data_IF_799759687594
#
_entry.id   IF_799759687594
#
_cell.length_a   1.000
_cell.length_b   1.000
_cell.length_c   1.000
_cell.angle_alpha   90.00
_cell.angle_beta   90.00
_cell.angle_gamma   90.00
#
_symmetry.space_group_name_H-M   'P 1'
#
loop_
_entity.id
_entity.type
_entity.pdbx_description
1 polymer ?
#
# COMPACT_ATOMS: atom_id res chain seq x y z
N UNK A 1 -0.69 -11.30 -30.92
CA UNK A 1 -0.92 -11.04 -29.01
C UNK A 1 0.38 -11.44 -28.98
N UNK A 2 1.44 -11.24 -28.34
CA UNK A 2 2.82 -11.73 -28.24
C UNK A 2 2.15 -12.59 -27.06
N UNK A 3 3.29 -13.87 -27.38
CA UNK A 3 2.68 -15.01 -26.28
C UNK A 3 2.96 -14.86 -25.08
N UNK A 4 2.43 -15.54 -23.95
CA UNK A 4 2.73 -15.56 -22.64
C UNK A 4 4.29 -15.57 -22.01
N UNK A 5 4.58 -15.09 -21.14
CA UNK A 5 5.95 -15.37 -20.68
C UNK A 5 5.49 -16.13 -19.31
N UNK A 6 5.95 -17.41 -19.13
CA UNK A 6 5.31 -17.99 -18.03
C UNK A 6 6.74 -18.16 -16.90
N UNK A 7 6.69 -18.41 -15.81
CA UNK A 7 7.96 -18.73 -15.25
C UNK A 7 7.62 -19.84 -14.58
N UNK A 8 8.87 -20.93 -14.11
CA UNK A 8 8.93 -21.65 -14.01
C UNK A 8 10.11 -21.78 -12.74
N UNK A 9 9.44 -21.85 -11.35
CA UNK A 9 10.57 -21.91 -10.22
C UNK A 9 10.52 -23.03 -9.39
N UNK A 10 11.89 -23.71 -9.11
CA UNK A 10 12.05 -24.51 -8.15
C UNK A 10 13.52 -24.44 -7.98
N UNK A 11 13.65 -26.09 -7.71
CA UNK A 11 14.97 -26.24 -7.29
C UNK A 11 16.00 -27.09 -8.67
N UNK A 12 17.21 -27.36 -8.89
CA UNK A 12 17.57 -27.95 -10.09
C UNK A 12 17.18 -29.30 -10.32
N UNK A 13 16.53 -30.09 -9.16
CA UNK A 13 16.17 -31.59 -9.11
C UNK A 13 14.67 -31.18 -8.93
N UNK A 14 13.92 -30.03 -8.87
CA UNK A 14 12.49 -29.83 -9.72
C UNK A 14 12.40 -29.72 -10.61
N UNK A 15 13.44 -28.73 -11.33
CA UNK A 15 13.88 -28.17 -13.13
C UNK A 15 13.54 -29.79 -13.41
N UNK A 16 14.78 -30.21 -13.42
CA UNK A 16 14.83 -31.83 -13.94
C UNK A 16 13.84 -32.59 -13.60
N UNK A 17 13.08 -33.05 -12.40
CA UNK A 17 11.50 -33.63 -12.36
C UNK A 17 11.03 -32.61 -13.81
N UNK A 18 10.86 -31.61 -14.08
CA UNK A 18 9.94 -31.09 -14.69
C UNK A 18 10.07 -31.16 -16.41
N UNK A 19 11.24 -31.38 -16.57
CA UNK A 19 11.41 -31.94 -18.24
C UNK A 19 10.88 -32.07 -19.05
N UNK A 20 9.79 -32.99 -18.74
CA UNK A 20 8.75 -33.54 -19.70
C UNK A 20 7.24 -32.21 -19.92
N UNK A 21 7.51 -31.70 -18.70
CA UNK A 21 6.02 -30.34 -18.55
C UNK A 21 6.92 -29.11 -19.09
N UNK A 22 8.39 -29.01 -18.96
CA UNK A 22 9.11 -27.76 -20.21
C UNK A 22 9.14 -28.03 -21.54
N UNK A 23 9.24 -29.41 -21.90
CA UNK A 23 8.99 -29.74 -23.50
C UNK A 23 8.06 -29.93 -23.99
N UNK A 24 6.62 -29.99 -23.09
CA UNK A 24 5.15 -29.84 -23.49
C UNK A 24 4.84 -28.63 -23.72
N UNK A 25 5.27 -27.27 -22.90
CA UNK A 25 5.08 -26.41 -23.56
C UNK A 25 5.21 -25.60 -24.86
N UNK A 26 3.82 -25.04 -25.04
CA UNK A 26 4.26 -24.15 -26.73
C UNK A 26 5.06 -23.65 -27.07
N UNK A 27 5.66 -24.10 -28.38
CA UNK A 27 6.99 -23.57 -28.90
C UNK A 27 7.53 -21.78 -28.86
N UNK A 28 6.10 -21.48 -28.93
CA UNK A 28 5.37 -19.98 -29.27
C UNK A 28 5.89 -19.29 -27.75
N UNK A 29 5.46 -20.08 -26.62
CA UNK A 29 5.28 -19.47 -25.25
C UNK A 29 6.54 -19.45 -24.73
N UNK A 30 6.94 -18.14 -24.31
CA UNK A 30 8.26 -17.13 -23.78
C UNK A 30 8.09 -18.03 -22.19
N UNK A 31 9.23 -19.06 -21.76
CA UNK A 31 9.28 -19.61 -20.80
C UNK A 31 10.75 -18.99 -19.94
N UNK A 32 10.47 -18.85 -18.79
CA UNK A 32 11.97 -18.38 -17.93
C UNK A 32 12.39 -19.66 -16.72
N UNK A 33 13.14 -20.24 -16.07
CA UNK A 33 13.18 -21.24 -15.37
C UNK A 33 14.06 -20.09 -14.12
N UNK A 34 13.70 -20.15 -12.96
CA UNK A 34 14.65 -19.52 -12.23
C UNK A 34 14.67 -20.39 -10.75
N UNK A 35 15.67 -20.13 -10.13
CA UNK A 35 16.31 -20.66 -8.98
C UNK A 35 17.59 -20.58 -8.70
N UNK A 36 18.05 -21.67 -7.63
CA UNK A 36 19.34 -21.82 -7.63
C UNK A 36 20.28 -22.01 -9.07
N UNK A 37 21.35 -22.21 -8.97
CA UNK A 37 22.21 -22.70 -9.69
C UNK A 37 21.91 -23.98 -10.07
N UNK A 38 22.36 -25.00 -11.20
CA UNK A 38 22.55 -26.42 -11.00
C UNK A 38 22.37 -26.98 -12.01
N UNK A 39 22.05 -28.25 -11.83
CA UNK A 39 21.67 -29.11 -13.71
C UNK A 39 20.47 -29.75 -13.58
N UNK A 40 19.61 -29.41 -14.56
CA UNK A 40 19.81 -27.91 -15.68
C UNK A 40 20.23 -26.68 -15.13
N UNK A 41 20.94 -25.80 -15.18
CA UNK A 41 21.10 -24.48 -14.94
C UNK A 41 20.01 -23.52 -15.51
N UNK A 42 18.90 -22.70 -14.63
CA UNK A 42 18.09 -21.92 -14.87
C UNK A 42 18.28 -20.53 -15.45
N UNK A 43 17.21 -20.20 -16.34
CA UNK A 43 17.75 -18.52 -16.63
C UNK A 43 17.89 -18.08 -15.83
N UNK A 44 17.47 -17.82 -15.12
CA UNK A 44 17.56 -17.24 -14.08
C UNK A 44 18.18 -17.63 -12.19
N UNK A 45 19.65 -17.24 -12.14
CA UNK A 45 20.19 -17.84 -11.05
C UNK A 45 19.86 -16.96 -9.96
N UNK A 46 18.89 -17.24 -8.98
CA UNK A 46 18.25 -16.35 -7.51
C UNK A 46 18.98 -16.90 -6.62
N UNK A 47 20.47 -17.67 -6.54
CA UNK A 47 20.76 -18.32 -5.41
C UNK A 47 20.09 -19.29 -4.42
N UNK A 48 20.76 -19.56 -3.14
CA UNK A 48 20.48 -20.53 -2.40
C UNK A 48 18.67 -19.77 -1.80
N UNK A 49 18.48 -18.77 -1.94
CA UNK A 49 16.94 -18.49 -1.11
C UNK A 49 16.52 -17.57 -2.03
N UNK A 50 15.56 -18.18 -3.28
CA UNK A 50 15.30 -17.50 -4.00
C UNK A 50 14.44 -16.96 -3.59
N UNK A 51 14.17 -15.43 -4.09
CA UNK A 51 13.08 -14.36 -4.00
C UNK A 51 12.66 -14.09 -5.07
N UNK A 52 11.45 -14.18 -5.52
CA UNK A 52 10.32 -14.04 -7.05
C UNK A 52 10.26 -12.56 -7.36
N UNK A 53 9.98 -11.80 -5.96
CA UNK A 53 9.98 -10.34 -5.91
C UNK A 53 11.34 -9.27 -6.18
N UNK A 54 12.47 -9.47 -6.01
CA UNK A 54 13.80 -9.82 -6.34
C UNK A 54 13.68 -9.49 -7.67
N UNK A 55 12.95 -10.83 -8.38
CA UNK A 55 13.05 -11.26 -9.43
C UNK A 55 12.13 -10.06 -10.39
N UNK A 56 11.21 -9.80 -10.14
CA UNK A 56 10.29 -9.18 -10.68
C UNK A 56 10.74 -7.43 -10.90
N UNK A 57 11.14 -6.70 -9.55
CA UNK A 57 11.72 -5.60 -10.02
C UNK A 57 12.76 -5.48 -10.66
N UNK A 58 13.71 -6.02 -10.55
CA UNK A 58 14.50 -6.50 -12.26
C UNK A 58 14.27 -7.47 -13.55
N UNK A 59 13.05 -7.67 -13.59
CA UNK A 59 12.42 -8.01 -14.65
C UNK A 59 12.42 -6.70 -15.85
N UNK A 60 12.81 -7.12 -17.03
CA UNK A 60 12.11 -6.14 -18.24
C UNK A 60 10.63 -6.63 -18.43
N UNK A 61 10.03 -5.28 -18.56
CA UNK A 61 8.66 -5.37 -18.96
C UNK A 61 8.16 -6.56 -20.00
N UNK A 62 8.67 -6.33 -20.90
CA UNK A 62 8.65 -8.11 -21.97
C UNK A 62 8.98 -9.41 -21.76
N UNK A 63 9.69 -9.27 -19.99
CA UNK A 63 9.85 -10.68 -19.59
C UNK A 63 8.73 -11.04 -18.08
N UNK A 64 8.51 -9.86 -18.02
CA UNK A 64 7.07 -10.34 -16.99
C UNK A 64 6.06 -11.48 -16.81
N UNK A 65 5.98 -12.08 -15.61
CA UNK A 65 5.23 -12.99 -16.07
C UNK A 65 3.92 -12.45 -16.38
N UNK A 66 3.00 -14.12 -17.12
CA UNK A 66 2.07 -14.56 -17.79
C UNK A 66 1.63 -14.58 -16.28
N UNK A 67 1.78 -16.19 -15.98
CA UNK A 67 1.42 -17.21 -14.75
C UNK A 67 3.09 -17.79 -14.04
N UNK A 68 3.20 -18.08 -13.21
CA UNK A 68 3.97 -18.70 -12.49
C UNK A 68 3.39 -20.05 -12.45
N UNK A 69 4.62 -21.17 -12.22
CA UNK A 69 4.45 -22.44 -11.88
C UNK A 69 5.74 -22.68 -10.94
N UNK A 70 5.19 -22.86 -9.66
CA UNK A 70 6.56 -23.29 -8.69
C UNK A 70 6.26 -24.97 -8.44
N UNK A 71 7.01 -25.66 -9.08
CA UNK A 71 7.89 -26.73 -9.27
C UNK A 71 7.97 -27.70 -7.97
N UNK A 72 7.74 -27.12 -6.71
CA UNK A 72 8.68 -27.52 -5.71
C UNK A 72 7.28 -26.78 -4.14
N UNK A 73 6.17 -27.38 -4.43
CA UNK A 73 5.42 -26.69 -3.29
C UNK A 73 5.46 -26.80 -1.91
N UNK A 74 6.23 -27.77 -1.58
CA UNK A 74 6.47 -28.50 0.10
C UNK A 74 7.68 -26.92 0.34
N UNK A 75 8.45 -26.42 -0.43
CA UNK A 75 8.80 -25.23 -0.62
C UNK A 75 9.45 -24.05 -1.42
N UNK A 76 8.03 -23.14 -1.30
CA UNK A 76 7.58 -22.49 -2.69
C UNK A 76 8.97 -21.53 -2.04
N UNK A 77 9.68 -20.86 -3.06
CA UNK A 77 10.27 -19.54 -3.03
C UNK A 77 9.87 -18.41 -2.55
N UNK A 78 10.62 -17.39 -1.81
CA UNK A 78 9.98 -16.29 -1.42
C UNK A 78 9.08 -15.26 -2.58
N UNK A 79 8.35 -14.39 -1.94
CA UNK A 79 7.21 -13.57 -2.89
C UNK A 79 7.12 -14.36 -4.43
N UNK A 80 6.13 -15.44 -3.74
CA UNK A 80 5.87 -15.99 -4.69
C UNK A 80 4.16 -15.25 -4.77
N UNK A 81 3.76 -14.48 -3.64
CA UNK A 81 2.47 -13.74 -3.36
C UNK A 81 3.06 -12.31 -3.96
N UNK A 82 3.99 -11.92 -4.42
CA UNK A 82 4.54 -10.88 -4.46
C UNK A 82 4.16 -10.26 -5.98
N UNK A 83 3.79 -11.36 -6.95
CA UNK A 83 3.52 -11.53 -8.32
C UNK A 83 2.19 -11.02 -8.56
N UNK A 84 2.24 -9.86 -9.92
CA UNK A 84 1.02 -9.18 -10.37
C UNK A 84 0.26 -10.53 -11.73
N UNK A 85 0.23 -11.90 -11.62
CA UNK A 85 -0.44 -13.39 -11.90
C UNK A 85 -0.42 -14.36 -11.23
N UNK A 86 -1.27 -15.04 -11.59
CA UNK A 86 -1.42 -16.39 -11.16
C UNK A 86 -0.53 -17.20 -10.70
N UNK A 87 -0.73 -17.83 -9.50
CA UNK A 87 0.99 -18.56 -9.38
C UNK A 87 0.22 -19.60 -9.04
N UNK A 88 0.59 -20.85 -9.35
CA UNK A 88 0.13 -22.30 -9.51
C UNK A 88 1.23 -23.44 -8.83
N UNK A 89 0.75 -24.27 -8.18
CA UNK A 89 1.75 -25.64 -7.53
C UNK A 89 1.59 -26.65 -8.38
N UNK A 90 2.39 -27.29 -8.77
CA UNK A 90 2.40 -28.60 -9.46
C UNK A 90 2.51 -29.62 -8.69
N UNK A 91 1.38 -30.29 -8.87
CA UNK A 91 0.41 -31.69 -8.18
C UNK A 91 0.84 -31.83 -6.82
N UNK A 92 0.92 -30.38 -6.51
CA UNK A 92 0.51 -30.92 -4.70
C UNK A 92 0.21 -29.01 -4.36
N UNK A 93 -0.48 -29.46 -3.13
CA UNK A 93 -0.90 -28.25 -2.40
C UNK A 93 0.09 -27.10 -2.07
N UNK A 94 -0.02 -26.23 -2.04
CA UNK A 94 0.96 -24.53 -1.59
C UNK A 94 0.68 -23.76 -1.08
N UNK A 95 0.16 -23.00 0.18
CA UNK A 95 -0.19 -22.37 0.90
C UNK A 95 -0.14 -21.19 0.36
N UNK A 96 1.51 -20.44 -0.68
CA UNK A 96 1.35 -19.61 -1.34
C UNK A 96 1.13 -19.40 -2.61
N UNK A 97 0.77 -20.43 -3.18
CA UNK A 97 -0.10 -20.19 -4.79
C UNK A 97 -1.58 -20.27 -4.01
N UNK A 98 -2.06 -18.96 -5.76
CA UNK A 98 -3.67 -19.17 -5.72
C UNK A 98 -4.44 -20.42 -6.39
N UNK A 99 -3.34 -21.70 -6.88
CA UNK A 99 -4.00 -22.63 -7.37
C UNK A 99 -3.18 -24.13 -7.58
N UNK A 100 -3.69 -25.49 -7.43
CA UNK A 100 -3.13 -26.47 -7.59
C UNK A 100 -2.65 -26.94 -9.09
N UNK A 101 -1.99 -27.66 -9.86
CA UNK A 101 -2.10 -27.55 -11.51
C UNK A 101 -1.85 -30.11 -10.97
N UNK A 102 -3.06 -30.33 -11.92
CA UNK A 102 -2.37 -31.80 -11.75
C UNK A 102 -0.81 -32.26 -11.79
N UNK A 103 -0.57 -33.47 -11.31
CA UNK A 103 0.65 -33.85 -11.65
C UNK A 103 0.93 -34.32 -12.98
N UNK A 104 0.56 -34.69 -13.50
CA UNK A 104 0.21 -35.08 -15.32
C UNK A 104 0.59 -33.99 -15.90
N UNK A 105 2.13 -34.27 -16.57
CA UNK A 105 2.87 -32.93 -17.25
C UNK A 105 2.32 -32.36 -18.81
N UNK A 106 1.72 -33.12 -19.31
CA UNK A 106 0.31 -32.74 -20.32
C UNK A 106 -0.47 -31.45 -19.78
N UNK A 107 -1.52 -32.26 -18.88
CA UNK A 107 -2.45 -31.15 -18.16
C UNK A 107 -1.85 -29.86 -17.36
N UNK A 108 -1.30 -30.19 -16.52
CA UNK A 108 0.01 -29.17 -15.74
C UNK A 108 0.01 -27.63 -16.94
N UNK A 109 0.46 -28.50 -18.32
CA UNK A 109 1.24 -27.07 -18.93
C UNK A 109 -0.21 -26.57 -19.54
N UNK A 110 -1.28 -27.43 -19.79
CA UNK A 110 -2.84 -26.85 -20.21
C UNK A 110 -3.16 -25.66 -19.06
N UNK A 111 -2.99 -26.23 -17.70
CA UNK A 111 -3.80 -25.40 -16.82
C UNK A 111 -2.72 -24.04 -16.52
N UNK A 112 -1.18 -24.27 -16.94
CA UNK A 112 -0.67 -23.03 -16.65
C UNK A 112 -1.18 -21.96 -17.91
N UNK A 113 -1.28 -22.40 -18.86
CA UNK A 113 -1.38 -21.49 -19.75
C UNK A 113 -2.98 -20.78 -20.02
N UNK A 114 -3.98 -21.81 -19.40
CA UNK A 114 -5.32 -21.39 -19.46
C UNK A 114 -5.45 -20.38 -18.45
N UNK A 115 -4.03 -20.47 -17.29
CA UNK A 115 -4.17 -19.59 -16.24
C UNK A 115 -3.49 -18.24 -16.89
N UNK A 116 -2.49 -17.94 -17.72
CA UNK A 116 -1.85 -16.99 -18.00
C UNK A 116 -2.56 -16.15 -19.22
N UNK A 117 -3.40 -17.11 -19.78
CA UNK A 117 -4.55 -15.88 -20.84
C UNK A 117 -5.28 -15.61 -20.09
N UNK A 118 -6.21 -16.31 -18.76
CA UNK A 118 -7.18 -15.79 -17.91
C UNK A 118 -6.31 -14.46 -17.42
N UNK A 119 -4.69 -14.67 -17.00
CA UNK A 119 -4.11 -13.40 -15.68
C UNK A 119 -5.45 -13.88 -14.36
N UNK A 120 -5.01 -13.05 -13.39
CA UNK A 120 -5.12 -12.24 -12.21
C UNK A 120 -6.21 -11.37 -12.19
N UNK A 121 -7.43 -11.08 -11.59
CA UNK A 121 -8.42 -10.16 -11.42
C UNK A 121 -7.89 -9.67 -10.20
N UNK A 122 -8.31 -8.88 -9.80
CA UNK A 122 -7.62 -7.94 -8.77
C UNK A 122 -8.72 -7.13 -7.80
N UNK A 123 -10.18 -7.81 -7.62
CA UNK A 123 -11.20 -6.81 -7.10
C UNK A 123 -11.39 -6.07 -5.75
N UNK A 124 -10.18 -6.02 -5.08
CA UNK A 124 -10.14 -5.36 -3.94
C UNK A 124 -9.26 -3.99 -4.74
N UNK A 125 -8.70 -3.69 -5.27
CA UNK A 125 -7.85 -2.67 -6.72
C UNK A 125 -8.76 -1.29 -6.48
N UNK A 126 -10.06 -1.60 -6.87
CA UNK A 126 -11.19 -0.37 -7.00
C UNK A 126 -11.67 0.30 -5.51
N UNK A 127 -11.42 -0.48 -4.73
CA UNK A 127 -11.90 -0.57 -3.33
C UNK A 127 -10.94 0.06 -2.36
N UNK A 128 -9.91 0.19 -2.50
CA UNK A 128 -8.78 0.74 -1.76
C UNK A 128 -7.67 1.77 -2.55
N UNK A 129 -7.52 2.54 -1.82
CA UNK A 129 -6.33 3.21 -2.52
C UNK A 129 -5.29 2.99 -2.15
N UNK A 130 -4.02 3.55 -2.79
CA UNK A 130 -2.65 2.46 -2.46
C UNK A 130 -1.46 4.10 -2.70
N UNK A 131 -0.92 3.94 -1.28
CA UNK A 131 0.52 5.12 -1.18
C UNK A 131 0.98 5.14 -2.35
N UNK A 132 1.52 6.35 -2.83
CA UNK A 132 2.18 6.37 -4.07
C UNK A 132 3.07 8.05 -4.19
N UNK A 133 3.69 7.68 -3.65
CA UNK A 133 4.89 9.51 -3.45
C UNK A 133 4.27 10.11 -5.21
N UNK A 134 4.20 11.35 -5.38
CA UNK A 134 4.19 12.11 -6.12
C UNK A 134 4.94 11.94 -7.13
N UNK A 135 6.19 11.84 -6.21
CA UNK A 135 7.84 11.95 -7.34
C UNK A 135 7.89 10.27 -8.36
N UNK A 136 7.34 9.34 -7.22
CA UNK A 136 6.91 7.66 -7.79
C UNK A 136 5.89 8.22 -8.73
N UNK A 137 4.95 8.27 -8.63
CA UNK A 137 3.58 8.50 -9.54
C UNK A 137 4.15 9.33 -10.96
N UNK A 138 4.79 10.16 -10.84
CA UNK A 138 4.90 10.56 -12.30
C UNK A 138 6.69 10.28 -12.49
N UNK A 139 7.81 9.56 -12.01
CA UNK A 139 8.89 8.64 -11.96
C UNK A 139 8.54 7.15 -11.93
N UNK A 140 9.20 6.56 -11.35
CA UNK A 140 9.48 4.93 -11.28
C UNK A 140 8.18 4.02 -11.53
N UNK A 141 6.95 4.80 -10.93
CA UNK A 141 5.85 3.76 -11.02
C UNK A 141 5.33 4.66 -12.41
N UNK A 142 5.13 5.43 -13.37
CA UNK A 142 4.31 5.72 -14.23
C UNK A 142 3.78 4.72 -15.33
N UNK A 143 4.56 3.66 -15.47
CA UNK A 143 4.31 2.92 -16.06
C UNK A 143 3.21 1.78 -16.09
N UNK A 144 3.70 1.50 -14.41
CA UNK A 144 2.52 0.98 -13.47
C UNK A 144 0.86 1.54 -13.29
N UNK A 145 1.19 3.07 -13.29
CA UNK A 145 -0.10 3.67 -12.25
C UNK A 145 -0.57 3.87 -14.21
N UNK A 146 -0.28 3.97 -15.41
CA UNK A 146 -0.45 3.84 -16.79
C UNK A 146 -1.45 2.68 -16.81
N UNK A 147 -0.77 1.31 -16.31
CA UNK A 147 -1.22 0.10 -16.79
C UNK A 147 -2.10 -0.66 -15.92
N UNK A 148 -1.85 0.02 -14.62
CA UNK A 148 -3.58 -0.56 -13.42
C UNK A 148 -3.79 0.33 -13.07
N UNK A 149 -5.31 -0.01 -13.12
CA UNK A 149 -6.25 1.15 -12.46
C UNK A 149 -6.20 1.20 -10.93
N UNK A 150 -5.64 1.48 -10.43
CA UNK A 150 -5.15 2.70 -9.26
C UNK A 150 -5.62 3.67 -8.59
N UNK A 151 -6.34 3.40 -7.57
CA UNK A 151 -6.97 5.22 -6.77
C UNK A 151 -5.53 5.50 -6.04
N UNK A 152 -4.77 6.75 -5.69
CA UNK A 152 -3.34 6.66 -5.10
C UNK A 152 -4.28 7.89 -3.94
N UNK A 153 -3.19 7.20 -2.61
CA UNK A 153 -3.18 8.34 -1.60
C UNK A 153 -1.76 9.15 -2.46
N UNK A 154 -1.94 9.71 -2.97
CA UNK A 154 -0.51 10.79 -3.30
C UNK A 154 0.03 11.20 -2.58
N UNK A 155 1.58 10.77 -1.63
CA UNK A 155 2.32 11.51 -1.06
C UNK A 155 3.13 12.89 -1.42
N UNK A 156 2.92 14.09 -0.77
CA UNK A 156 3.64 15.05 -0.81
C UNK A 156 5.03 15.40 0.20
N UNK A 157 5.94 15.01 -0.32
CA UNK A 157 7.29 15.15 0.57
C UNK A 157 7.94 16.30 0.17
N UNK A 158 8.59 16.43 0.91
CA UNK A 158 9.50 17.81 1.16
C UNK A 158 10.24 18.05 -0.51
N UNK A 159 10.83 17.08 -0.67
CA UNK A 159 11.27 16.66 -2.49
C UNK A 159 10.60 16.91 -3.12
N UNK A 160 9.42 16.90 -3.31
CA UNK A 160 8.33 17.09 -4.26
C UNK A 160 7.94 18.91 -3.93
N UNK A 161 7.84 19.25 -2.78
CA UNK A 161 8.05 20.61 -2.44
C UNK A 161 8.85 21.44 -3.22
N UNK A 162 10.19 20.87 -2.61
CA UNK A 162 11.11 21.77 -3.34
C UNK A 162 11.42 21.79 -4.90
N UNK A 163 11.45 20.65 -5.48
CA UNK A 163 11.92 20.36 -7.11
C UNK A 163 10.62 20.15 -8.08
N UNK A 164 9.75 20.16 -7.69
CA UNK A 164 8.37 19.68 -8.45
C UNK A 164 7.72 21.01 -8.42
N UNK A 165 6.74 21.78 -10.04
CA UNK A 165 6.02 23.03 -10.04
C UNK A 165 4.35 22.52 -10.58
N UNK A 166 3.94 23.26 -11.27
CA UNK A 166 2.84 23.30 -11.90
C UNK A 166 2.84 22.91 -13.04
N UNK A 167 4.06 22.57 -13.61
CA UNK A 167 4.08 21.66 -14.76
C UNK A 167 3.70 19.97 -14.11
N UNK A 168 4.41 19.51 -13.09
CA UNK A 168 4.29 18.10 -12.71
C UNK A 168 3.33 17.49 -12.27
N UNK A 169 2.09 19.19 -11.75
CA UNK A 169 0.60 19.30 -11.20
C UNK A 169 -0.47 18.74 -12.23
N UNK A 170 0.20 19.69 -13.41
CA UNK A 170 -0.71 19.34 -14.51
C UNK A 170 -0.82 18.15 -15.46
N UNK A 171 0.71 17.64 -14.81
CA UNK A 171 0.90 15.92 -15.48
C UNK A 171 0.04 14.92 -14.46
N UNK A 172 0.32 15.00 -13.06
CA UNK A 172 0.02 13.99 -12.06
C UNK A 172 -1.95 14.25 -12.18
N UNK A 173 -2.32 15.49 -12.63
CA UNK A 173 -4.32 15.59 -12.79
C UNK A 173 -4.83 14.80 -13.93
N UNK A 174 -3.58 14.52 -14.66
CA UNK A 174 -3.77 13.49 -15.89
C UNK A 174 -3.86 12.25 -15.65
N UNK A 175 -2.79 11.83 -15.41
CA UNK A 175 -2.69 10.53 -15.05
C UNK A 175 -4.02 9.88 -14.38
N UNK A 176 -3.96 10.96 -13.18
CA UNK A 176 -5.22 10.48 -12.34
C UNK A 176 -6.69 10.55 -12.47
N UNK A 177 -6.75 11.22 -13.60
CA UNK A 177 -8.46 11.21 -14.32
C UNK A 177 -9.23 10.30 -13.79
N UNK A 178 -10.31 10.66 -13.63
CA UNK A 178 -11.68 9.57 -13.23
C UNK A 178 -10.62 8.38 -12.07
N UNK A 179 -9.78 8.97 -10.90
CA UNK A 179 -9.72 8.34 -10.34
C UNK A 179 -10.01 9.23 -8.36
N UNK A 180 -10.24 8.19 -7.42
CA UNK A 180 -10.23 8.91 -6.39
C UNK A 180 -8.99 8.42 -5.91
N UNK A 181 -8.70 10.28 -5.54
CA UNK A 181 -7.49 10.58 -4.90
C UNK A 181 -7.63 10.96 -3.59
N UNK A 182 -6.67 10.62 -2.35
CA UNK A 182 -6.28 11.39 -1.22
C UNK A 182 -5.00 11.75 -1.67
N UNK A 183 -4.53 12.43 -0.48
CA UNK A 183 -3.43 12.80 -0.39
C UNK A 183 -2.45 13.22 1.11
N UNK A 184 -1.28 12.54 1.20
CA UNK A 184 -0.85 12.14 2.31
C UNK A 184 0.49 13.92 2.29
N UNK A 185 -0.12 14.62 3.38
CA UNK A 185 0.47 15.86 3.86
C UNK A 185 1.92 15.58 3.55
N UNK A 186 2.88 16.59 3.78
CA UNK A 186 4.32 16.48 4.18
C UNK A 186 4.09 16.60 5.86
N UNK A 187 5.24 15.51 6.15
CA UNK A 187 5.13 15.64 7.78
C UNK A 187 6.49 15.32 8.70
N UNK A 188 7.26 15.12 7.72
CA UNK A 188 9.18 14.94 8.18
C UNK A 188 9.76 16.27 8.65
N UNK A 189 10.08 16.19 9.78
CA UNK A 189 10.55 17.35 10.89
C UNK A 189 9.65 19.00 10.67
N UNK A 190 7.74 18.40 10.39
CA UNK A 190 7.28 19.47 10.58
C UNK A 190 6.75 19.68 11.74
N UNK A 191 6.78 20.80 12.46
CA UNK A 191 5.91 20.88 14.05
C UNK A 191 4.91 21.82 13.89
N UNK A 192 3.78 21.59 13.20
CA UNK A 192 2.78 22.82 13.10
C UNK A 192 2.49 23.47 14.88
N UNK A 193 2.63 22.82 15.63
CA UNK A 193 2.23 22.86 17.20
C UNK A 193 3.31 23.77 17.85
N UNK A 194 4.10 24.30 17.10
CA UNK A 194 5.36 24.07 17.74
C UNK A 194 5.93 25.64 18.84
N UNK A 195 6.08 25.04 20.05
CA UNK A 195 6.44 26.42 20.72
C UNK A 195 7.28 27.53 20.06
N UNK A 196 8.52 27.23 19.14
CA UNK A 196 9.17 28.36 18.40
C UNK A 196 7.91 28.77 17.35
N UNK A 197 7.59 29.86 17.01
CA UNK A 197 6.79 30.78 15.49
C UNK A 197 7.36 30.72 14.58
N UNK A 198 8.47 30.69 14.46
CA UNK A 198 9.46 30.20 13.37
C UNK A 198 9.45 29.20 12.93
N UNK A 199 9.28 27.97 13.84
CA UNK A 199 9.29 26.48 12.89
C UNK A 199 7.94 26.29 13.11
N UNK A 200 6.87 26.36 13.52
CA UNK A 200 5.85 26.74 13.16
C UNK A 200 4.89 27.17 12.03
N UNK A 201 5.51 28.56 11.73
CA UNK A 201 5.46 29.30 10.53
C UNK A 201 5.71 28.15 9.51
N UNK A 202 7.12 28.10 9.21
CA UNK A 202 7.92 26.80 8.30
C UNK A 202 7.26 26.02 7.98
N UNK A 203 6.49 25.06 8.79
CA UNK A 203 5.74 24.00 8.51
C UNK A 203 4.15 24.38 8.12
N UNK A 204 3.83 25.36 8.51
CA UNK A 204 2.34 25.70 8.39
C UNK A 204 2.01 26.12 6.57
N UNK A 205 3.56 26.84 6.44
CA UNK A 205 3.27 27.24 4.82
C UNK A 205 3.89 26.03 4.12
N UNK A 206 4.95 25.11 4.41
CA UNK A 206 4.67 23.87 3.91
C UNK A 206 3.34 23.15 3.74
N UNK A 207 2.86 22.96 4.24
CA UNK A 207 1.14 22.62 4.63
C UNK A 207 0.28 23.34 3.69
N UNK A 208 -0.03 24.51 3.44
CA UNK A 208 -0.39 25.54 2.67
C UNK A 208 -0.40 25.14 1.09
N UNK A 209 1.00 25.30 1.20
CA UNK A 209 1.60 24.60 -0.18
C UNK A 209 1.29 23.48 -0.91
N UNK A 210 0.92 22.35 0.02
CA UNK A 210 1.27 21.09 -0.58
C UNK A 210 -0.95 21.17 -0.22
N UNK A 211 -1.39 21.67 0.77
CA UNK A 211 -3.00 21.88 0.21
C UNK A 211 -3.54 22.28 -0.72
N UNK A 212 -3.04 23.27 -1.31
CA UNK A 212 -3.13 23.74 -3.00
C UNK A 212 -3.02 22.70 -3.51
N UNK A 213 -1.88 21.73 -3.84
CA UNK A 213 -1.87 20.68 -4.68
C UNK A 213 -2.52 19.48 -4.81
N UNK A 214 -2.95 19.40 -3.52
CA UNK A 214 -4.00 18.64 -2.50
C UNK A 214 -5.25 19.31 -3.60
N UNK A 215 -5.89 20.23 -3.39
CA UNK A 215 -6.38 20.90 -4.08
C UNK A 215 -7.32 20.54 -5.71
N UNK A 216 -5.80 20.91 -6.16
CA UNK A 216 -5.85 21.21 -7.70
C UNK A 216 -5.92 19.50 -8.06
N UNK A 217 -4.85 18.92 -7.70
CA UNK A 217 -5.36 17.25 -7.78
C UNK A 217 -6.67 16.65 -7.76
N UNK A 218 -7.51 17.50 -6.89
CA UNK A 218 -8.84 16.92 -7.04
C UNK A 218 -9.36 15.87 -5.67
N UNK A 219 -7.70 16.13 -4.67
CA UNK A 219 -7.94 15.25 -3.76
C UNK A 219 -9.43 15.30 -2.58
N UNK A 220 -10.29 14.53 -2.16
CA UNK A 220 -11.36 14.24 -1.29
C UNK A 220 -10.72 13.92 0.05
N UNK A 221 -9.88 13.50 0.59
CA UNK A 221 -8.94 13.70 1.54
C UNK A 221 -7.68 14.01 1.50
N UNK A 222 -6.80 14.52 2.88
CA UNK A 222 -5.77 15.18 3.19
C UNK A 222 -5.58 14.97 4.28
N UNK A 223 -4.71 13.85 4.51
CA UNK A 223 -4.26 13.19 5.90
C UNK A 223 -2.86 13.90 6.68
N UNK A 224 -3.09 14.40 7.57
CA UNK A 224 -2.02 15.60 8.35
C UNK A 224 -1.47 14.76 9.60
N UNK A 225 -0.35 15.17 9.65
CA UNK A 225 0.65 15.02 11.03
C UNK A 225 0.19 15.69 12.05
N UNK A 226 0.15 15.21 13.53
CA UNK A 226 0.37 16.46 15.04
C UNK A 226 1.64 17.08 14.65
N UNK A 227 2.41 16.55 14.62
CA UNK A 227 4.10 16.51 14.95
C UNK A 227 4.41 16.32 16.98
N UNK A 228 3.20 15.75 17.27
CA UNK A 228 3.18 15.90 18.65
C UNK A 228 4.24 14.45 19.40
N UNK A 229 4.79 15.61 20.61
CA UNK A 229 5.51 14.41 21.26
C UNK A 229 5.18 14.36 22.52
N UNK A 230 5.36 13.34 23.15
CA UNK A 230 4.92 13.39 24.96
C UNK A 230 5.82 13.99 25.72
N UNK A 231 7.39 13.60 24.67
CA UNK A 231 8.70 14.11 25.67
C UNK A 231 9.08 15.83 25.81
N UNK A 232 8.75 16.02 24.08
CA UNK A 232 8.34 17.93 24.44
C UNK A 232 7.32 18.07 24.36
N UNK A 233 6.04 18.27 24.39
CA UNK A 233 5.13 18.57 24.30
C UNK A 233 4.04 18.24 25.48
N UNK A 234 4.81 18.81 26.93
CA UNK A 234 4.38 18.49 28.02
C UNK A 234 2.79 18.68 28.61
N UNK A 235 2.65 20.02 27.83
CA UNK A 235 0.98 20.54 28.22
C UNK A 235 0.57 20.26 26.87
N UNK A 236 -0.60 19.16 26.50
CA UNK A 236 -1.11 18.86 25.58
C UNK A 236 -2.19 20.40 25.02
N UNK A 237 -2.84 21.04 26.64
CA UNK A 237 -3.76 22.35 25.92
C UNK A 237 -3.10 23.01 25.27
N UNK A 238 -1.70 23.46 25.56
CA UNK A 238 -1.22 24.69 24.63
C UNK A 238 -0.30 24.17 23.05
N UNK A 239 -0.13 23.06 23.89
CA UNK A 239 0.51 22.11 22.25
C UNK A 239 -1.05 22.62 21.04
N UNK A 240 -2.37 21.79 21.52
CA UNK A 240 -3.20 22.11 21.06
C UNK A 240 -3.96 23.47 20.59
N UNK A 241 -3.71 24.28 21.59
CA UNK A 241 -4.23 25.81 21.27
C UNK A 241 -3.12 26.44 20.14
N UNK A 242 -1.84 25.98 19.69
CA UNK A 242 -0.75 26.39 19.16
C UNK A 242 -0.80 25.91 17.83
N UNK A 243 -1.54 24.79 17.45
CA UNK A 243 -1.55 23.69 16.54
C UNK A 243 -2.78 24.11 16.30
N UNK A 244 -3.74 24.48 16.60
CA UNK A 244 -5.43 24.89 15.98
C UNK A 244 -5.22 26.51 15.02
N UNK A 245 -4.37 27.23 15.61
CA UNK A 245 -3.99 28.77 15.10
C UNK A 245 -3.36 28.48 13.98
N UNK A 246 -3.31 27.18 13.24
CA UNK A 246 -2.63 27.41 11.59
C UNK A 246 -3.32 25.94 11.24
N UNK A 247 -4.08 24.78 12.16
CA UNK A 247 -4.64 24.21 11.44
C UNK A 247 -6.33 24.42 10.96
N UNK A 248 -6.73 25.02 11.73
CA UNK A 248 -8.39 25.86 11.84
C UNK A 248 -8.26 26.18 10.06
N UNK A 249 -7.63 27.55 9.56
CA UNK A 249 -7.15 27.87 8.50
C UNK A 249 -7.32 27.04 7.28
N UNK A 250 -6.43 26.44 7.67
CA UNK A 250 -5.74 25.06 6.51
C UNK A 250 -7.19 24.11 6.56
N UNK A 251 -7.49 23.58 7.30
CA UNK A 251 -8.92 22.58 7.46
C UNK A 251 -9.94 23.41 7.00
N UNK A 252 -10.02 24.82 6.75
CA UNK A 252 -11.40 25.79 5.87
C UNK A 252 -10.87 25.29 4.89
N UNK A 253 -9.63 25.84 4.17
CA UNK A 253 -9.61 25.82 3.09
C UNK A 253 -9.81 24.50 2.37
N UNK A 254 -9.24 23.32 2.87
CA UNK A 254 -9.54 21.94 2.22
C UNK A 254 -10.84 21.51 2.42
N UNK A 255 -11.80 22.14 3.40
CA UNK A 255 -13.07 21.96 3.19
C UNK A 255 -13.84 22.79 2.19
N UNK A 256 -13.41 24.18 1.77
CA UNK A 256 -14.10 24.94 0.50
C UNK A 256 -13.50 24.03 -0.61
N UNK A 257 -12.65 23.28 -0.92
CA UNK A 257 -11.95 22.88 -1.99
C UNK A 257 -13.17 21.42 -2.10
N UNK A 258 -13.83 20.83 -1.38
CA UNK A 258 -14.49 19.69 -1.02
C UNK A 258 -13.27 18.59 -0.20
N UNK A 259 -12.35 18.93 0.18
CA UNK A 259 -11.03 17.91 0.47
C UNK A 259 -11.31 18.00 2.50
N UNK A 260 -11.69 16.52 2.96
CA UNK A 260 -11.48 16.46 4.39
C UNK A 260 -10.16 16.50 4.92
N UNK A 261 -10.02 17.36 6.12
CA UNK A 261 -8.75 17.09 6.33
C UNK A 261 -9.06 16.21 7.48
N UNK A 262 -7.94 15.05 7.34
CA UNK A 262 -8.27 13.87 8.48
C UNK A 262 -6.62 13.74 9.08
N UNK A 263 -6.62 13.46 10.62
CA UNK A 263 -5.54 13.67 11.51
C UNK A 263 -4.99 11.75 11.39
N UNK A 264 -3.86 11.63 11.52
CA UNK A 264 -3.59 10.45 11.72
C UNK A 264 -3.10 10.21 12.63
N UNK A 265 -2.86 8.95 13.23
CA UNK A 265 -2.16 8.79 14.25
C UNK A 265 -0.94 8.00 14.10
N UNK A 266 -0.17 8.48 14.99
CA UNK A 266 1.81 8.49 14.36
C UNK A 266 2.04 8.14 16.04
N UNK A 267 3.05 9.12 16.75
CA UNK A 267 3.41 8.72 18.07
C UNK A 267 2.87 9.56 19.32
N UNK A 268 1.62 9.48 19.43
CA UNK A 268 1.11 10.20 20.65
C UNK A 268 0.43 8.61 21.31
N UNK A 269 0.41 8.91 22.58
CA UNK A 269 0.43 7.66 23.52
C UNK A 269 -1.11 7.49 23.68
N UNK A 270 -2.40 8.05 23.07
CA UNK A 270 -3.79 7.30 22.95
C UNK A 270 -4.42 8.30 22.32
N UNK A 271 -5.57 8.00 21.72
CA UNK A 271 -6.76 8.67 20.88
C UNK A 271 -6.70 10.01 21.69
N UNK A 272 -7.09 10.60 22.76
CA UNK A 272 -7.15 11.50 23.58
C UNK A 272 -5.97 12.46 23.06
N UNK A 273 -5.07 12.53 22.57
CA UNK A 273 -4.17 13.85 21.97
C UNK A 273 -5.24 14.06 20.57
N UNK A 274 -5.55 13.18 19.57
CA UNK A 274 -6.34 13.08 18.44
C UNK A 274 -7.16 14.03 19.02
N UNK A 275 -8.10 13.53 19.99
CA UNK A 275 -9.31 14.43 19.60
C UNK A 275 -9.16 15.94 20.52
N UNK A 276 -8.34 16.26 21.64
CA UNK A 276 -8.10 17.25 21.94
C UNK A 276 -7.46 18.55 20.79
N UNK A 277 -6.56 17.77 19.79
CA UNK A 277 -6.44 18.64 18.74
C UNK A 277 -7.63 18.99 17.81
N UNK A 278 -8.36 17.71 17.35
CA UNK A 278 -9.42 18.33 16.60
C UNK A 278 -10.61 18.99 17.31
N UNK A 279 -10.97 18.88 18.68
CA UNK A 279 -11.88 19.82 19.60
C UNK A 279 -11.06 21.10 19.34
N UNK A 280 -9.71 21.33 19.77
CA UNK A 280 -9.22 22.90 19.33
C UNK A 280 -8.97 23.21 18.21
N UNK A 281 -8.83 22.77 17.37
CA UNK A 281 -9.03 23.44 16.25
C UNK A 281 -10.84 23.60 15.36
N UNK A 282 -11.75 22.46 15.64
CA UNK A 282 -13.04 23.05 15.59
C UNK A 282 -13.54 24.52 16.73
N UNK A 283 -12.62 24.77 18.23
CA UNK A 283 -13.01 25.72 19.04
C UNK A 283 -12.28 27.12 18.38
N UNK A 284 -10.90 27.17 17.46
CA UNK A 284 -10.54 27.84 16.85
C UNK A 284 -10.89 28.49 15.78
N UNK A 285 -12.26 28.08 15.17
CA UNK A 285 -13.45 28.53 14.22
C UNK A 285 -13.37 27.85 13.19
N UNK A 286 -12.52 26.17 13.12
CA UNK A 286 -12.21 25.45 11.72
C UNK A 286 -13.38 24.47 11.45
N UNK A 287 -13.68 23.91 10.71
CA UNK A 287 -14.57 23.20 10.28
C UNK A 287 -14.51 21.80 11.25
N UNK A 288 -15.32 20.62 10.88
CA UNK A 288 -15.35 19.35 11.51
C UNK A 288 -14.06 18.58 10.32
N UNK A 289 -12.91 17.96 11.06
CA UNK A 289 -12.05 17.50 11.09
C UNK A 289 -12.00 15.87 11.24
N UNK A 290 -12.15 14.92 10.13
CA UNK A 290 -11.77 13.31 10.74
C UNK A 290 -10.48 12.89 11.37
N UNK A 291 -10.71 11.44 11.20
CA UNK A 291 -9.46 11.04 11.57
C UNK A 291 -9.12 9.81 10.50
N UNK A 292 -7.20 10.18 10.17
CA UNK A 292 -6.89 8.44 9.24
C UNK A 292 -6.70 7.53 10.69
N UNK A 293 -7.14 6.50 10.59
CA UNK A 293 -6.70 5.77 12.09
C UNK A 293 -5.62 4.50 11.22
N UNK A 294 -4.37 4.87 11.47
CA UNK A 294 -3.31 3.99 10.74
C UNK A 294 -3.45 2.65 12.19
N UNK A 295 -3.74 1.18 11.21
CA UNK A 295 -3.83 0.53 12.18
C UNK A 295 -2.99 -0.10 12.34
N UNK A 296 -1.61 -0.09 11.71
CA UNK A 296 0.00 -0.68 12.03
C UNK A 296 0.59 0.11 12.87
N UNK A 297 0.59 1.55 12.92
CA UNK A 297 0.81 2.54 13.67
C UNK A 297 0.50 2.34 15.87
N UNK A 298 -1.01 1.80 15.50
CA UNK A 298 -1.60 1.65 16.91
C UNK A 298 -0.90 0.24 17.46
N UNK A 299 -0.21 -0.68 16.77
CA UNK A 299 0.53 -1.79 17.33
C UNK A 299 2.03 -1.55 17.61
N UNK A 300 3.37 -0.91 16.76
CA UNK A 300 4.61 -0.08 16.63
C UNK A 300 4.36 1.13 17.49
N UNK A 301 3.90 2.05 17.50
CA UNK A 301 4.07 3.49 18.17
C UNK A 301 3.44 3.40 19.58
N UNK A 302 2.15 2.60 19.60
CA UNK A 302 1.58 2.96 20.55
C UNK A 302 1.19 1.71 21.64
N UNK A 303 1.20 2.24 23.04
CA UNK A 303 0.71 1.26 23.90
C UNK A 303 -0.64 0.88 24.00
N UNK A 304 -1.28 1.91 23.91
CA UNK A 304 -2.99 1.70 23.27
C UNK A 304 -3.15 0.49 22.24
N UNK A 305 -4.35 -0.12 22.87
CA UNK A 305 -4.44 -1.16 22.35
C UNK A 305 -5.34 -0.45 21.29
N UNK A 306 -4.84 -1.48 19.78
CA UNK A 306 -6.61 -0.91 18.77
C UNK A 306 -7.96 -0.99 19.07
N UNK A 307 -7.91 -1.84 19.69
CA UNK A 307 -9.86 -1.59 20.48
C UNK A 307 -9.95 -0.07 20.27
N UNK A 308 -9.25 0.57 21.96
CA UNK A 308 -9.07 1.45 22.13
C UNK A 308 -9.37 2.72 21.26
N UNK A 309 -7.92 2.56 20.42
CA UNK A 309 -8.33 3.79 19.36
C UNK A 309 -9.49 3.66 18.47
N UNK A 310 -9.53 2.62 18.18
CA UNK A 310 -10.95 2.17 17.17
C UNK A 310 -12.44 3.05 18.08
N UNK A 311 -12.69 2.68 19.24
CA UNK A 311 -13.42 2.78 19.73
C UNK A 311 -14.01 4.24 19.95
N UNK A 312 -12.30 5.10 20.47
CA UNK A 312 -12.60 6.74 20.32
C UNK A 312 -12.70 7.09 19.21
N UNK A 313 -11.97 7.03 17.84
CA UNK A 313 -11.66 7.40 16.65
C UNK A 313 -13.11 7.30 15.48
N UNK A 314 -13.83 6.00 16.02
CA UNK A 314 -14.87 5.32 14.64
C UNK A 314 -15.95 6.55 14.68
N UNK A 315 -16.77 7.37 15.12
CA UNK A 315 -17.02 8.27 14.89
C UNK A 315 -17.11 9.38 14.08
N UNK A 316 -15.75 9.74 13.86
CA UNK A 316 -15.04 10.32 13.33
C UNK A 316 -14.06 9.92 11.90
N UNK A 317 -13.90 8.83 11.57
CA UNK A 317 -13.27 8.08 10.71
C UNK A 317 -13.76 8.78 9.09
N UNK A 318 -12.80 8.81 8.42
CA UNK A 318 -12.70 9.63 7.50
C UNK A 318 -11.87 8.55 6.22
N UNK A 319 -10.22 8.01 7.03
CA UNK A 319 -9.30 6.72 6.60
C UNK A 319 -9.32 6.32 6.91
N UNK A 320 -8.74 4.97 6.83
CA UNK A 320 -7.60 4.09 7.31
C UNK A 320 -5.85 3.92 6.56
N UNK A 321 -5.31 3.82 6.96
CA UNK A 321 -4.06 3.35 6.53
C UNK A 321 -3.91 1.44 6.64
N UNK A 322 -3.76 1.06 6.29
CA UNK A 322 -3.82 -0.63 6.22
C UNK A 322 -2.25 -0.97 6.03
N UNK A 323 -1.75 -1.36 6.97
CA UNK A 323 -0.57 -2.27 6.77
C UNK A 323 -0.50 -3.21 8.26
N UNK A 324 0.33 -4.17 8.11
CA UNK A 324 1.14 -5.11 9.51
C UNK A 324 2.59 -5.15 9.65
N UNK A 325 2.53 -5.56 11.06
CA UNK A 325 3.88 -5.16 11.39
C UNK A 325 3.82 -6.39 12.59
N UNK A 326 5.21 -6.45 13.89
CA UNK A 326 5.17 -7.50 14.73
C UNK A 326 5.31 -6.68 15.99
N UNK A 327 4.67 -5.52 15.89
CA UNK A 327 4.87 -4.33 17.35
C UNK A 327 6.09 -3.74 17.28
N UNK A 328 7.30 -3.98 16.22
CA UNK A 328 8.64 -3.60 17.05
C UNK A 328 9.21 -2.24 16.10
N UNK A 329 8.70 -2.53 14.76
CA UNK A 329 8.82 -1.48 13.77
C UNK A 329 7.74 -1.28 12.73
N UNK A 330 7.88 -0.40 12.21
CA UNK A 330 6.84 0.23 11.13
C UNK A 330 7.62 -0.66 9.87
N UNK A 331 6.99 -2.19 9.77
CA UNK A 331 7.27 -2.56 8.52
C UNK A 331 6.19 -2.41 7.08
N UNK A 332 5.48 -1.68 7.33
CA UNK A 332 4.38 -1.98 6.57
C UNK A 332 4.18 -3.17 5.74
N UNK A 333 4.10 -4.27 6.55
CA UNK A 333 3.96 -5.86 5.88
C UNK A 333 2.43 -5.71 5.06
N UNK A 334 2.74 -6.67 4.26
CA UNK A 334 1.13 -6.84 3.79
C UNK A 334 0.15 -7.37 4.84
N UNK A 335 -1.10 -7.31 4.88
CA UNK A 335 -2.30 -8.04 5.80
C UNK A 335 -2.38 -9.18 5.86
N UNK A 336 -2.34 -9.65 6.96
CA UNK A 336 -1.59 -11.43 7.29
C UNK A 336 -0.38 -11.81 7.32
N UNK A 337 0.86 -10.66 7.96
CA UNK A 337 1.92 -11.06 7.58
C UNK A 337 2.09 -10.33 8.74
N UNK A 338 2.02 -10.09 9.96
CA UNK A 338 2.10 -9.63 11.23
C UNK A 338 1.35 -9.67 12.27
N UNK A 339 0.90 -9.27 13.05
CA UNK A 339 0.08 -9.16 14.58
C UNK A 339 -1.47 -8.04 14.35
N UNK A 340 -1.12 -7.73 13.40
CA UNK A 340 -2.82 -7.13 13.67
C UNK A 340 -3.84 -7.60 13.42
N UNK A 341 -4.97 -7.44 14.28
CA UNK A 341 -5.90 -8.29 14.70
C UNK A 341 -7.17 -7.55 13.65
N UNK A 342 -6.97 -8.01 12.30
CA UNK A 342 -7.75 -7.83 10.95
C UNK A 342 -8.88 -8.96 11.13
N UNK A 343 -9.32 -9.64 11.66
CA UNK A 343 -10.38 -9.48 11.90
C UNK A 343 -11.40 -9.02 12.66
N UNK A 344 -10.78 -7.91 14.49
CA UNK A 344 -11.37 -6.92 14.62
C UNK A 344 -11.42 -6.13 13.58
N UNK A 345 -10.76 -5.07 12.35
CA UNK A 345 -10.71 -4.79 11.88
C UNK A 345 -11.61 -4.44 10.97
N UNK A 346 -11.70 -5.76 10.45
CA UNK A 346 -12.71 -6.08 9.59
C UNK A 346 -14.61 -6.36 10.08
N UNK A 347 -14.62 -7.06 11.24
CA UNK A 347 -15.86 -6.77 12.18
C UNK A 347 -16.22 -5.50 12.02
N UNK A 348 -15.29 -4.75 12.77
CA UNK A 348 -15.63 -3.29 13.23
C UNK A 348 -15.84 -2.17 11.88
N UNK A 349 -14.96 -2.53 10.76
CA UNK A 349 -15.64 -1.67 9.33
C UNK A 349 -16.82 -1.92 9.20
N UNK A 350 -17.23 -3.51 9.29
CA UNK A 350 -18.47 -3.86 8.44
C UNK A 350 -19.58 -3.67 9.62
N UNK A 351 -19.50 -3.12 11.19
CA UNK A 351 -20.18 -2.20 11.45
C UNK A 351 -20.73 -0.92 11.59
N UNK A 352 -20.14 0.03 10.96
CA UNK A 352 -19.85 1.28 10.75
C UNK A 352 -20.71 1.80 9.69
N UNK A 353 -21.61 2.70 9.85
CA UNK A 353 -22.74 2.84 8.86
C UNK A 353 -22.19 3.78 7.89
N UNK A 354 -21.00 4.64 7.67
CA UNK A 354 -20.01 5.37 6.80
C UNK A 354 -18.92 4.86 6.85
N UNK A 355 -18.44 4.30 5.76
CA UNK A 355 -17.00 2.96 5.89
C UNK A 355 -16.08 4.24 5.46
N UNK A 356 -14.97 4.39 5.97
CA UNK A 356 -13.60 5.05 5.29
C UNK A 356 -13.12 5.35 4.26
N UNK A 357 -12.62 5.83 3.90
CA UNK A 357 -11.53 5.05 2.79
C UNK A 357 -9.99 4.76 3.06
N UNK A 358 -10.30 3.17 2.59
CA UNK A 358 -8.93 2.61 3.19
C UNK A 358 -7.89 2.73 2.23
N UNK A 359 -6.70 2.95 2.61
CA UNK A 359 -5.24 2.82 1.89
C UNK A 359 -4.38 1.98 2.50
N UNK A 360 -3.82 1.50 1.39
CA UNK A 360 -2.37 0.46 1.50
C UNK A 360 -1.28 0.78 1.29
N UNK A 361 -0.36 0.98 1.93
CA UNK A 361 0.72 1.38 2.07
C UNK A 361 1.88 0.64 1.55
N UNK A 362 2.24 0.07 0.23
CA UNK A 362 3.26 -0.57 -0.34
C UNK A 362 4.40 0.06 -0.82
N UNK A 363 5.51 -0.26 -0.15
CA UNK A 363 6.60 0.35 -0.87
C UNK A 363 7.51 0.37 -2.00
N UNK A 364 7.16 -0.88 -2.46
CA UNK A 364 7.44 -1.66 -3.61
C UNK A 364 6.47 -1.89 -4.80
N UNK A 365 6.38 -2.05 -5.91
CA UNK A 365 5.57 -3.09 -6.63
C UNK A 365 5.34 -3.88 -5.97
N UNK A 366 6.39 -5.12 -5.70
CA UNK A 366 5.56 -6.32 -5.73
C UNK A 366 5.15 -6.72 -4.00
N UNK A 367 5.34 -5.69 -3.30
CA UNK A 367 4.51 -5.12 -2.12
C UNK A 367 2.95 -4.57 -2.16
N UNK A 368 2.70 -4.12 -3.43
CA UNK A 368 1.40 -4.06 -4.23
C UNK A 368 0.63 -5.46 -4.43
N UNK A 369 0.95 -6.08 -4.88
CA UNK A 369 0.30 -6.96 -5.45
C UNK A 369 0.27 -8.26 -4.05
N UNK A 370 1.28 -8.20 -3.07
CA UNK A 370 1.32 -8.60 -1.91
C UNK A 370 0.22 -8.56 -0.71
N UNK A 371 0.07 -6.87 -0.80
CA UNK A 371 -1.08 -6.32 -0.37
C UNK A 371 -2.54 -7.00 -0.30
N UNK A 372 -2.57 -6.75 -2.00
CA UNK A 372 -3.94 -7.26 -2.25
C UNK A 372 -4.14 -8.66 -2.26
N UNK A 373 -3.46 -9.46 -2.09
CA UNK A 373 -3.75 -10.90 -1.66
C UNK A 373 -3.72 -11.27 0.03
N UNK A 374 -3.30 -10.85 0.36
CA UNK A 374 -3.23 -9.83 1.59
C UNK A 374 -4.76 -9.93 2.34
N UNK A 375 -5.23 -8.83 1.42
CA UNK A 375 -6.81 -8.31 1.63
C UNK A 375 -7.70 -9.35 1.56
N UNK A 376 -7.66 -10.45 0.28
CA UNK A 376 -7.97 -11.40 0.00
C UNK A 376 -8.02 -12.17 1.34
N UNK A 377 -6.56 -12.43 1.92
CA UNK A 377 -6.60 -13.78 2.96
C UNK A 377 -7.09 -13.73 3.87
N UNK A 378 -7.35 -12.14 4.61
CA UNK A 378 -7.64 -12.58 6.06
C UNK A 378 -9.47 -11.23 5.84
N UNK A 379 -10.16 -11.21 4.61
CA UNK A 379 -11.02 -10.32 4.35
C UNK A 379 -12.36 -11.26 2.73
N UNK A 380 -11.11 -11.91 2.62
CA UNK A 380 -11.99 -12.80 1.12
C UNK A 380 -12.58 -11.58 -0.15
N UNK A 381 -13.18 -11.64 -0.97
CA UNK A 381 -13.20 -11.12 -1.83
C UNK A 381 -14.22 -9.70 -1.37
N UNK A 382 -13.65 -8.53 -1.84
CA UNK A 382 -14.72 -7.22 -1.02
C UNK A 382 -16.39 -7.46 -1.87
N UNK A 383 -17.06 -6.39 -1.17
CA UNK A 383 -18.53 -6.38 -0.95
C UNK A 383 -18.77 -5.79 -2.51
N UNK A 384 -20.13 -6.38 -3.12
CA UNK A 384 -20.36 -6.15 -4.21
C UNK A 384 -20.53 -4.81 -4.39
#
# INVERSE_FOLDING_TARGET
MSAPVLWLAGSAPARKRAAELIAALPEDAQTLTLGPAGDPEPDLDLGSAPDLSLALMACPPALRPAALLVLEPQAPPSGVDALPCPTLAWGAECPACDAVTPANPADATQALIQAAQRGRAWPWLARVNVNLPLRDLLGRYAPLASSVAVNPEVGIDHQALDAMGQEHIAQAKEVLRGRRVSVHMPFMDLSPGSPDPAIARLSLDRLDKAAGWALELGAIRAVVHLGYSADTHRDLGEFCGRLAAGFAPLAQRLHQGGCLMVVENTFEPGPDVLLAARQAIIQAGGPEVGFCLDVGHAYCFSATALPDWWLALAPYLGELHLHDNDGTFDYHHPPGCGMVDWDFVGRSLAALEQPPLLTMEPHAEPDLWAFLRGLEKVWGAPPA
#
